data_IF_558138628809
#
_entry.id   IF_558138628809
#
_cell.length_a   1.000
_cell.length_b   1.000
_cell.length_c   1.000
_cell.angle_alpha   90.00
_cell.angle_beta   90.00
_cell.angle_gamma   90.00
#
_symmetry.space_group_name_H-M   'P 1'
#
loop_
_entity.id
_entity.type
_entity.pdbx_description
1 polymer ?
#
# COMPACT_ATOMS: atom_id res chain seq x y z
N UNK A 1 3.30 -9.80 -11.39
CA UNK A 1 3.87 -9.94 -9.92
C UNK A 1 3.06 -8.53 -9.50
N UNK A 2 3.35 -7.15 -10.21
CA UNK A 2 3.15 -6.13 -9.41
C UNK A 2 1.23 -5.69 -9.83
N UNK A 3 0.77 -6.09 -10.68
CA UNK A 3 -0.86 -6.23 -11.06
C UNK A 3 -1.49 -7.17 -10.25
N UNK A 4 -0.79 -8.14 -9.64
CA UNK A 4 -1.13 -9.07 -8.60
C UNK A 4 -1.44 -8.40 -7.12
N UNK A 5 -0.37 -8.06 -6.76
CA UNK A 5 0.26 -7.13 -5.68
C UNK A 5 -0.78 -6.02 -5.53
N UNK A 6 -0.68 -5.22 -6.24
CA UNK A 6 -2.27 -3.91 -6.47
C UNK A 6 -4.09 -4.64 -6.42
N UNK A 7 -3.86 -5.83 -6.62
CA UNK A 7 -5.16 -6.72 -7.07
C UNK A 7 -5.47 -7.13 -5.65
N UNK A 8 -4.12 -7.71 -4.48
CA UNK A 8 -4.55 -8.10 -3.56
C UNK A 8 -4.71 -7.22 -2.61
N UNK A 9 -3.93 -6.20 -2.89
CA UNK A 9 -4.27 -4.63 -1.69
C UNK A 9 -5.68 -4.39 -1.87
N UNK A 10 -6.07 -3.86 -3.11
CA UNK A 10 -7.63 -3.27 -3.26
C UNK A 10 -8.27 -4.26 -2.56
N UNK A 11 -8.49 -5.46 -2.65
CA UNK A 11 -9.12 -6.66 -1.98
C UNK A 11 -9.13 -6.80 -0.53
N UNK A 12 -7.59 -6.44 0.00
CA UNK A 12 -7.95 -6.13 1.50
C UNK A 12 -8.51 -4.36 1.67
N UNK A 13 -8.61 -3.68 1.01
CA UNK A 13 -8.95 -1.98 1.51
C UNK A 13 -10.59 -2.59 0.89
N UNK A 14 -11.16 -3.54 0.71
CA UNK A 14 -12.42 -3.47 0.15
C UNK A 14 -12.88 -4.42 1.23
N UNK A 15 -11.94 -5.15 2.09
CA UNK A 15 -12.97 -6.11 3.18
C UNK A 15 -13.11 -5.20 3.98
N UNK A 16 -11.81 -4.29 4.20
CA UNK A 16 -11.85 -3.34 5.26
C UNK A 16 -13.58 -2.63 5.20
N UNK A 17 -13.67 -1.83 3.76
CA UNK A 17 -14.71 -0.81 3.40
C UNK A 17 -15.88 -1.53 3.63
N UNK A 18 -16.03 -2.98 3.28
CA UNK A 18 -17.25 -3.84 3.33
C UNK A 18 -17.40 -3.76 4.80
N UNK A 19 -16.66 -3.88 6.16
CA UNK A 19 -16.67 -4.13 6.76
C UNK A 19 -16.93 -3.26 8.11
N UNK A 20 -17.47 -1.74 7.36
CA UNK A 20 -17.63 -0.37 7.96
C UNK A 20 -18.70 0.59 7.33
N UNK A 21 -18.94 0.49 5.58
CA UNK A 21 -19.66 0.84 4.56
C UNK A 21 -20.86 0.50 4.44
N UNK A 22 -21.76 1.02 4.36
CA UNK A 22 -23.12 0.11 3.50
C UNK A 22 -23.08 -0.02 2.00
N UNK A 23 -21.96 1.06 1.18
CA UNK A 23 -21.72 1.24 -0.42
C UNK A 23 -20.51 0.87 -0.54
N UNK A 24 -20.40 -0.35 0.00
CA UNK A 24 -18.68 -1.22 -0.73
C UNK A 24 -18.56 -0.82 -1.85
N UNK A 25 -17.61 -0.18 -2.49
CA UNK A 25 -17.26 -0.03 -4.09
C UNK A 25 -15.32 -0.90 -4.50
N UNK A 26 -15.48 -1.80 -5.15
CA UNK A 26 -14.21 -2.49 -5.39
C UNK A 26 -13.42 -1.18 -6.51
N UNK A 27 -13.92 -1.21 -7.47
CA UNK A 27 -13.84 -0.48 -8.41
C UNK A 27 -13.08 0.90 -7.79
N UNK A 28 -13.85 1.89 -7.14
CA UNK A 28 -13.32 2.60 -5.87
C UNK A 28 -12.00 2.51 -5.11
N UNK A 29 -11.56 1.53 -5.19
CA UNK A 29 -10.62 0.73 -3.46
C UNK A 29 -9.76 0.82 -4.76
N UNK A 30 -9.90 -0.42 -6.07
CA UNK A 30 -9.15 0.39 -6.85
C UNK A 30 -7.97 1.24 -7.49
N UNK A 31 -8.88 1.77 -7.72
CA UNK A 31 -8.18 3.09 -8.42
C UNK A 31 -7.82 4.24 -6.64
N UNK A 32 -8.19 3.94 -5.72
CA UNK A 32 -7.17 4.57 -4.65
C UNK A 32 -6.15 3.89 -4.50
N UNK A 33 -6.11 2.22 -4.49
CA UNK A 33 -4.94 2.10 -4.30
C UNK A 33 -3.88 2.21 -5.40
N UNK A 34 -4.69 2.43 -6.77
CA UNK A 34 -3.49 2.95 -7.87
C UNK A 34 -2.67 3.92 -7.38
N UNK A 35 -3.34 5.44 -6.91
CA UNK A 35 -2.92 6.70 -6.80
C UNK A 35 -2.07 6.77 -5.70
N UNK A 36 -2.12 5.76 -4.29
CA UNK A 36 -1.39 5.70 -3.31
C UNK A 36 0.16 4.70 -4.06
N UNK A 37 0.19 4.24 -4.73
CA UNK A 37 1.28 3.11 -5.04
C UNK A 37 2.28 3.46 -6.31
N UNK A 38 1.69 4.86 -6.67
CA UNK A 38 2.28 5.87 -8.01
C UNK A 38 3.71 6.65 -7.94
N UNK A 39 3.05 7.47 -6.27
CA UNK A 39 4.80 7.70 -6.08
C UNK A 39 5.52 6.69 -5.58
N UNK A 40 5.76 5.84 -4.88
CA UNK A 40 6.54 4.71 -4.83
C UNK A 40 6.68 3.97 -5.95
N UNK A 41 6.28 3.90 -7.09
CA UNK A 41 6.76 3.68 -8.42
C UNK A 41 7.53 4.79 -8.59
N UNK A 42 7.39 5.68 -8.95
CA UNK A 42 8.23 7.18 -9.12
C UNK A 42 9.79 7.14 -8.54
N UNK A 43 9.42 6.76 -7.13
CA UNK A 43 10.66 6.24 -6.14
C UNK A 43 11.78 5.21 -6.82
N UNK A 44 11.17 4.24 -7.53
CA UNK A 44 11.64 3.11 -7.60
C UNK A 44 12.71 3.33 -9.09
N UNK A 45 12.19 4.23 -9.31
CA UNK A 45 12.94 4.84 -10.68
C UNK A 45 14.14 5.72 -10.65
N UNK A 46 14.35 6.24 -8.97
CA UNK A 46 15.23 6.54 -8.65
C UNK A 46 16.54 6.03 -7.84
N UNK A 47 16.13 4.81 -8.23
CA UNK A 47 17.39 3.40 -8.19
C UNK A 47 18.13 3.52 -9.12
N UNK A 48 18.11 3.79 -9.91
CA UNK A 48 18.82 3.36 -11.24
C UNK A 48 19.76 4.64 -11.17
N UNK A 49 20.06 5.77 -10.14
CA UNK A 49 21.12 6.65 -9.39
C UNK A 49 21.45 5.68 -7.97
N UNK A 50 22.82 5.45 -8.34
CA UNK A 50 23.69 4.60 -7.50
C UNK A 50 24.07 5.52 -5.95
N UNK A 51 23.35 6.36 -5.76
CA UNK A 51 23.84 7.68 -4.62
C UNK A 51 22.84 7.31 -3.38
N UNK A 52 23.43 6.73 -2.49
CA UNK A 52 22.50 5.65 -1.53
C UNK A 52 21.57 6.94 -0.66
N UNK A 53 22.29 7.69 -0.03
CA UNK A 53 21.58 8.81 -0.02
C UNK A 53 20.42 9.65 -0.61
N UNK A 54 20.63 9.71 -1.51
CA UNK A 54 19.74 10.49 -2.79
C UNK A 54 17.89 9.34 -2.75
N UNK A 55 18.66 8.07 -2.79
CA UNK A 55 17.25 6.84 -2.33
C UNK A 55 16.72 7.30 -1.49
N UNK A 56 17.56 7.15 -0.37
CA UNK A 56 16.99 6.93 1.38
C UNK A 56 16.03 8.31 1.13
N UNK A 57 16.69 9.53 1.12
CA UNK A 57 15.25 11.19 0.73
C UNK A 57 14.07 10.87 -0.01
N UNK A 58 14.43 10.75 -1.04
CA UNK A 58 13.22 10.31 -2.48
C UNK A 58 12.41 8.80 -1.76
N UNK A 59 13.20 7.96 -1.10
CA UNK A 59 11.83 6.96 -0.70
C UNK A 59 11.71 7.29 0.40
N UNK A 60 12.05 8.11 1.39
CA UNK A 60 11.25 8.35 2.85
C UNK A 60 10.11 9.48 2.32
N UNK A 61 10.26 10.76 1.30
CA UNK A 61 9.22 11.57 0.97
C UNK A 61 8.24 11.02 -0.50
N UNK A 62 8.78 9.77 -0.64
CA UNK A 62 7.79 8.77 -1.33
C UNK A 62 6.38 8.59 -0.05
N UNK A 63 7.47 7.43 0.85
CA UNK A 63 6.43 6.66 2.00
C UNK A 63 5.18 7.95 2.36
N UNK A 64 5.89 8.99 2.87
CA UNK A 64 5.36 10.67 3.24
C UNK A 64 4.10 10.91 2.46
N UNK A 65 4.28 10.90 1.10
CA UNK A 65 3.22 11.39 0.42
C UNK A 65 2.50 10.14 0.11
N UNK A 66 2.76 9.02 0.15
CA UNK A 66 1.67 8.13 -0.15
C UNK A 66 0.85 7.66 0.99
N UNK A 67 1.66 7.94 2.38
CA UNK A 67 0.81 8.14 3.76
C UNK A 67 -0.23 9.38 3.55
N UNK A 68 0.02 10.40 3.01
CA UNK A 68 -0.69 11.79 3.01
C UNK A 68 -1.72 11.29 2.54
N UNK A 69 -1.67 11.19 0.69
CA UNK A 69 -2.90 10.71 -0.08
C UNK A 69 -3.76 9.30 0.65
N UNK A 70 -3.44 8.59 1.60
CA UNK A 70 -4.27 7.32 2.20
C UNK A 70 -4.88 8.29 3.46
N UNK A 71 -4.19 8.78 4.44
CA UNK A 71 -5.16 9.31 5.47
C UNK A 71 -5.99 10.63 5.04
N UNK A 72 -5.77 11.37 3.98
CA UNK A 72 -7.10 12.19 3.51
C UNK A 72 -7.49 11.48 2.42
N UNK A 73 -7.52 10.45 1.76
CA UNK A 73 -8.16 9.47 1.29
C UNK A 73 -9.23 8.57 1.72
N UNK A 74 -8.57 7.91 2.81
CA UNK A 74 -9.87 6.98 3.20
C UNK A 74 -11.02 7.34 3.96
N UNK A 75 -11.01 8.72 4.45
CA UNK A 75 -12.00 9.20 5.71
C UNK A 75 -13.04 9.65 4.04
N UNK A 76 -12.45 10.55 2.86
CA UNK A 76 -13.58 10.69 2.36
C UNK A 76 -14.31 9.56 0.90
N UNK A 77 -13.55 8.62 1.13
CA UNK A 77 -13.89 7.43 0.24
C UNK A 77 -15.32 6.73 1.02
N UNK A 78 -14.70 6.74 2.49
CA UNK A 78 -15.48 5.96 2.95
C UNK A 78 -16.38 5.94 4.20
N UNK A 79 -16.93 7.89 3.93
CA UNK A 79 -17.77 8.42 5.00
C UNK A 79 -17.83 8.22 6.37
N UNK A 80 -16.50 7.89 6.99
CA UNK A 80 -16.41 7.48 8.32
C UNK A 80 -16.28 8.73 9.11
N UNK A 81 -17.06 8.86 10.04
CA UNK A 81 -17.07 10.15 11.07
C UNK A 81 -15.75 10.27 11.70
N UNK A 82 -14.91 11.32 11.43
CA UNK A 82 -13.80 11.86 12.13
C UNK A 82 -12.77 11.69 13.26
N UNK A 83 -13.48 10.49 14.15
CA UNK A 83 -13.05 9.91 15.60
C UNK A 83 -12.36 8.50 15.42
N UNK A 84 -12.62 7.76 14.03
CA UNK A 84 -12.21 6.24 14.18
C UNK A 84 -11.98 5.87 12.81
N UNK A 85 -10.88 7.09 11.79
CA UNK A 85 -10.89 7.21 10.71
C UNK A 85 -9.26 6.16 10.98
N UNK A 86 -8.69 7.00 12.61
CA UNK A 86 -6.94 6.72 12.26
C UNK A 86 -6.90 5.22 12.68
N UNK A 87 -7.88 4.14 13.43
CA UNK A 87 -7.82 2.61 13.29
C UNK A 87 -8.46 2.30 11.87
N UNK A 88 -8.59 2.76 10.94
CA UNK A 88 -8.76 2.06 9.93
C UNK A 88 -7.95 2.36 8.60
N UNK A 89 -7.23 3.83 8.76
CA UNK A 89 -6.04 4.01 8.62
C UNK A 89 -5.21 3.17 8.73
N UNK A 90 -4.72 2.93 10.15
CA UNK A 90 -3.43 1.86 10.50
C UNK A 90 -3.68 0.80 9.82
N UNK A 91 -4.74 0.02 9.98
CA UNK A 91 -5.24 -1.53 9.85
C UNK A 91 -4.84 -1.09 8.19
N UNK A 92 -5.04 -0.39 7.35
CA UNK A 92 -4.91 -0.86 5.61
C UNK A 92 -3.05 -0.45 6.19
N UNK A 93 -2.61 0.31 6.25
CA UNK A 93 -1.18 0.28 6.69
C UNK A 93 -0.28 -0.87 7.01
N UNK A 94 -1.16 -1.84 7.89
CA UNK A 94 -0.31 -2.36 8.98
C UNK A 94 -0.90 -3.38 7.58
N UNK A 95 -1.78 -4.02 7.08
CA UNK A 95 -1.94 -5.24 5.89
C UNK A 95 -1.23 -4.79 4.68
N UNK A 96 -0.61 -3.25 4.16
CA UNK A 96 0.10 -3.01 3.55
C UNK A 96 1.61 -3.42 3.97
N UNK A 97 2.22 -3.09 4.99
CA UNK A 97 3.32 -3.59 4.97
C UNK A 97 3.60 -5.28 5.37
N UNK A 98 2.39 -6.34 5.67
CA UNK A 98 2.11 -7.49 6.28
C UNK A 98 2.72 -8.06 4.90
N UNK A 99 1.86 -7.28 3.50
CA UNK A 99 1.77 -8.45 2.79
C UNK A 99 2.87 -7.77 1.66
N UNK A 100 4.15 -6.80 1.68
CA UNK A 100 5.34 -6.66 1.51
C UNK A 100 6.16 -7.76 2.16
N UNK A 101 6.40 -8.12 3.84
CA UNK A 101 6.89 -8.97 4.37
C UNK A 101 6.76 -10.39 3.99
N UNK A 102 5.29 -10.75 3.61
CA UNK A 102 5.16 -12.06 3.46
C UNK A 102 5.95 -12.35 1.98
N UNK A 103 5.72 -11.22 1.35
CA UNK A 103 6.49 -11.12 -0.11
C UNK A 103 7.90 -11.86 0.18
N UNK A 104 8.77 -10.86 0.83
CA UNK A 104 10.17 -11.24 1.29
C UNK A 104 10.37 -12.56 1.37
N UNK A 105 9.55 -13.20 2.72
CA UNK A 105 9.19 -14.75 2.87
C UNK A 105 8.97 -15.23 2.12
N UNK A 106 8.09 -15.37 1.24
CA UNK A 106 7.62 -16.18 -0.23
C UNK A 106 9.12 -16.34 -1.14
N UNK A 107 9.65 -15.29 -1.29
CA UNK A 107 10.70 -15.25 -1.85
C UNK A 107 11.88 -16.09 -1.59
N UNK A 108 11.86 -15.65 -0.41
CA UNK A 108 13.33 -16.70 0.33
C UNK A 108 13.21 -17.77 0.36
N UNK A 109 11.87 -18.33 0.91
CA UNK A 109 11.53 -19.68 0.97
C UNK A 109 11.55 -20.79 -0.81
N UNK A 110 11.27 -20.24 -1.33
CA UNK A 110 11.30 -20.55 -2.51
C UNK A 110 12.85 -20.45 -3.07
N UNK A 111 13.99 -19.26 -3.05
CA UNK A 111 15.37 -19.67 -2.86
C UNK A 111 16.24 -20.38 -2.27
N UNK A 112 15.77 -20.67 -1.18
CA UNK A 112 16.25 -21.75 -0.16
C UNK A 112 15.99 -23.36 -1.00
N UNK A 113 14.79 -23.36 -1.45
CA UNK A 113 13.90 -24.52 -1.84
C UNK A 113 15.12 -25.11 -3.63
N UNK A 114 15.69 -23.68 -3.72
CA UNK A 114 15.95 -23.62 -5.30
C UNK A 114 17.57 -24.86 -4.67
N UNK A 115 18.30 -23.89 -3.67
CA UNK A 115 19.81 -24.35 -3.16
C UNK A 115 20.10 -25.01 -2.24
N UNK A 116 19.10 -26.02 -1.55
CA UNK A 116 19.02 -27.36 -1.33
C UNK A 116 18.55 -28.06 -2.48
#
# INVERSE_FOLDING_TARGET
LIIVATFLMAYFTFITEKSIAEEASFKRCLLFVCYTATPMFMAGLVGFLPIVWLCVLVLVAAVHYSLYLLYIGIPIYMDIPEGKSFMIIGSVVTAGLCMMLSFVIAVLIIMKNLMV
#
